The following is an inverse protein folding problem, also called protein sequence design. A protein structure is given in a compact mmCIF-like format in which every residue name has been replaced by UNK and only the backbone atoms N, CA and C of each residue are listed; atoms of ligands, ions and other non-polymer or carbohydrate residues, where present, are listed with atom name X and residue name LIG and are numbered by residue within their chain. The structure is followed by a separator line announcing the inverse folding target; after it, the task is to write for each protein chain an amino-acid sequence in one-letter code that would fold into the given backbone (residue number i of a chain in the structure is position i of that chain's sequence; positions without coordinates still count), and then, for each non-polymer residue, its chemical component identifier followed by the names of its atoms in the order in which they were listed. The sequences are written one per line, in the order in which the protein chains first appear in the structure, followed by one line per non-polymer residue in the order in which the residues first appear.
data_IF_375780891916
#
_entry.id   IF_375780891916
#
_cell.length_a   1.000
_cell.length_b   1.000
_cell.length_c   1.000
_cell.angle_alpha   90.00
_cell.angle_beta   90.00
_cell.angle_gamma   90.00
#
_symmetry.space_group_name_H-M   'P 1'
#
loop_
_entity.id
_entity.type
_entity.pdbx_description
1 polymer ?
#
# COMPACT_ATOMS: atom_id res chain seq x y z
N UNK A 1 -5.69 27.90 31.80
CA UNK A 1 -5.30 27.45 30.00
C UNK A 1 -6.79 26.90 30.06
N UNK A 2 -7.42 26.35 28.91
CA UNK A 2 -8.00 26.17 28.43
C UNK A 2 -6.91 24.25 27.77
N UNK A 3 -7.69 23.40 28.71
CA UNK A 3 -6.74 22.38 28.37
C UNK A 3 -6.95 22.00 26.60
N UNK A 4 -5.87 21.85 26.19
CA UNK A 4 -6.22 21.58 24.64
C UNK A 4 -6.91 20.17 24.82
N UNK A 5 -7.58 19.87 24.36
CA UNK A 5 -8.07 18.38 24.22
C UNK A 5 -7.03 17.87 23.51
N UNK A 6 -6.34 16.84 23.60
CA UNK A 6 -5.37 16.09 23.04
C UNK A 6 -5.97 15.52 21.50
N UNK A 7 -5.22 16.66 20.97
CA UNK A 7 -5.89 15.53 19.34
C UNK A 7 -5.57 14.31 19.20
N UNK A 8 -6.62 13.64 18.73
CA UNK A 8 -6.37 11.84 17.80
C UNK A 8 -5.05 11.79 17.26
N UNK A 9 -4.05 11.33 17.31
CA UNK A 9 -3.25 11.09 16.35
C UNK A 9 -2.94 9.86 15.91
N UNK A 10 -3.34 9.62 14.01
CA UNK A 10 -2.63 9.01 13.27
C UNK A 10 -1.40 8.83 12.87
N UNK A 11 -0.56 7.84 13.16
CA UNK A 11 0.71 8.06 12.17
C UNK A 11 0.65 6.89 11.21
N UNK A 12 0.93 7.68 9.82
CA UNK A 12 1.12 6.78 8.72
C UNK A 12 3.01 6.29 8.88
N UNK A 13 2.80 4.88 9.37
CA UNK A 13 4.08 4.11 8.87
C UNK A 13 3.77 3.65 7.88
N UNK A 14 4.13 2.18 7.34
CA UNK A 14 4.44 1.59 6.03
C UNK A 14 4.93 0.41 6.29
N UNK A 15 4.13 -0.56 5.54
CA UNK A 15 3.99 -2.41 5.45
C UNK A 15 5.70 -2.24 5.15
N UNK A 16 6.44 -1.49 4.08
CA UNK A 16 8.24 -1.65 4.28
C UNK A 16 8.96 -1.96 5.56
N UNK A 17 8.38 -1.72 6.52
CA UNK A 17 8.72 -1.90 7.68
C UNK A 17 9.11 -3.55 8.05
N UNK A 18 8.39 -4.57 7.62
CA UNK A 18 8.50 -5.60 7.43
C UNK A 18 9.91 -6.62 6.94
N UNK A 19 9.99 -5.42 6.08
CA UNK A 19 11.43 -5.98 4.92
C UNK A 19 11.01 -6.86 4.00
N UNK A 20 12.23 -7.64 3.68
CA UNK A 20 12.55 -8.92 2.24
C UNK A 20 12.63 -10.26 3.11
N UNK A 21 12.42 -10.55 5.10
CA UNK A 21 13.08 -11.51 5.71
C UNK A 21 11.65 -12.14 5.70
N UNK A 22 10.48 -11.33 5.55
CA UNK A 22 9.29 -12.46 5.87
C UNK A 22 8.34 -12.37 4.52
N UNK A 23 7.59 -13.71 3.96
CA UNK A 23 6.99 -13.47 3.10
C UNK A 23 5.43 -13.89 2.95
N UNK A 24 4.40 -13.68 2.14
CA UNK A 24 3.24 -14.34 2.52
C UNK A 24 2.25 -13.50 3.18
N UNK A 25 1.30 -14.11 4.02
CA UNK A 25 0.35 -13.23 4.31
C UNK A 25 1.02 -12.23 5.75
N UNK A 26 1.18 -11.09 5.85
CA UNK A 26 1.91 -10.17 7.18
C UNK A 26 0.91 -9.78 7.92
N UNK A 27 0.81 -10.21 8.86
CA UNK A 27 -0.15 -9.43 10.43
C UNK A 27 0.94 -8.61 11.30
N UNK A 28 0.48 -7.75 11.70
CA UNK A 28 1.03 -6.91 12.84
C UNK A 28 2.22 -7.78 14.09
N UNK A 29 1.74 -8.77 13.69
CA UNK A 29 2.53 -9.39 14.74
C UNK A 29 4.23 -9.82 14.21
N UNK A 30 4.00 -9.71 12.77
CA UNK A 30 5.42 -9.82 12.04
C UNK A 30 6.18 -9.41 12.28
N UNK A 31 7.04 -9.95 12.71
CA UNK A 31 8.74 -8.91 13.31
C UNK A 31 9.23 -7.73 12.50
N UNK A 32 8.81 -6.87 12.52
CA UNK A 32 9.99 -5.47 11.42
C UNK A 32 11.09 -6.30 11.19
N UNK A 33 11.80 -5.79 10.22
CA UNK A 33 12.95 -6.18 9.29
C UNK A 33 13.35 -5.33 8.18
N UNK A 34 13.21 -3.98 8.57
CA UNK A 34 13.14 -2.91 7.84
C UNK A 34 14.76 -3.20 6.54
N UNK A 35 14.82 -3.04 5.40
CA UNK A 35 15.56 -3.52 4.10
C UNK A 35 16.28 -2.19 3.34
N UNK A 36 15.54 -0.83 4.03
CA UNK A 36 15.98 0.27 3.36
C UNK A 36 15.47 1.60 4.73
N UNK A 37 16.81 2.80 4.06
CA UNK A 37 16.56 3.70 4.81
C UNK A 37 14.95 4.42 5.35
N UNK A 38 14.12 4.18 4.24
CA UNK A 38 12.98 4.37 4.46
C UNK A 38 12.03 3.76 4.91
N UNK A 39 12.40 2.12 5.64
CA UNK A 39 11.73 1.41 6.37
C UNK A 39 12.45 1.61 7.67
N UNK A 40 13.32 1.83 7.54
CA UNK A 40 14.28 2.37 9.13
C UNK A 40 13.53 3.80 9.44
N UNK A 41 13.73 4.55 8.80
CA UNK A 41 13.12 5.61 9.20
C UNK A 41 11.63 5.89 10.16
N UNK A 42 10.35 4.81 8.78
CA UNK A 42 8.81 4.43 9.70
C UNK A 42 9.12 3.83 10.62
N UNK A 43 9.76 2.71 10.99
CA UNK A 43 10.34 2.09 12.29
C UNK A 43 10.81 2.35 13.46
N UNK A 44 11.52 3.52 13.18
CA UNK A 44 12.14 4.32 14.49
C UNK A 44 11.24 5.55 14.86
N UNK A 45 10.25 6.00 13.56
CA UNK A 45 9.09 7.13 13.90
C UNK A 45 8.03 6.02 14.46
N UNK A 46 7.78 4.54 14.58
CA UNK A 46 6.91 4.12 15.39
C UNK A 46 7.38 3.32 17.03
N UNK A 47 8.66 3.33 16.96
CA UNK A 47 9.31 3.15 18.34
C UNK A 47 9.52 4.41 19.03
N UNK A 48 9.67 5.54 18.39
CA UNK A 48 9.46 6.96 19.22
C UNK A 48 7.89 7.25 19.71
N UNK A 49 7.05 7.12 18.79
CA UNK A 49 5.20 6.89 19.32
C UNK A 49 4.95 5.94 20.02
N UNK A 50 5.49 5.01 20.21
CA UNK A 50 5.01 3.74 21.72
C UNK A 50 5.93 4.70 22.81
N UNK A 51 6.90 4.94 22.75
CA UNK A 51 7.27 5.83 24.37
C UNK A 51 5.72 6.88 24.74
N UNK A 52 5.39 7.26 23.62
CA UNK A 52 4.43 8.25 23.81
C UNK A 52 2.54 7.83 24.12
N UNK A 53 2.38 6.55 23.75
CA UNK A 53 1.32 5.94 23.70
C UNK A 53 0.62 6.20 25.62
N UNK A 54 1.57 6.29 26.34
CA UNK A 54 0.83 6.64 27.73
C UNK A 54 0.34 8.12 27.80
N UNK A 55 0.41 8.94 26.95
CA UNK A 55 0.47 10.05 27.16
C UNK A 55 -0.27 10.72 25.73
N UNK A 56 -0.10 10.38 24.59
CA UNK A 56 -1.17 10.95 23.56
C UNK A 56 -1.68 9.41 23.02
N UNK A 57 -2.59 9.90 22.62
CA UNK A 57 -3.95 9.40 22.19
C UNK A 57 -3.65 8.61 20.52
N UNK A 58 -2.16 7.50 20.13
CA UNK A 58 -2.06 7.31 19.15
C UNK A 58 -2.89 6.04 18.68
N UNK A 59 -2.96 5.73 17.46
CA UNK A 59 -2.88 4.47 16.48
C UNK A 59 -2.04 4.50 15.27
N UNK A 60 -1.31 3.97 14.89
CA UNK A 60 -0.42 3.40 14.61
C UNK A 60 -0.61 2.84 12.84
N UNK A 61 -0.54 3.06 11.57
CA UNK A 61 -1.09 2.53 10.57
C UNK A 61 0.45 1.99 9.70
N UNK A 62 0.14 0.81 9.39
CA UNK A 62 0.99 0.47 7.99
C UNK A 62 0.82 0.19 6.88
N UNK A 63 0.84 0.81 5.79
CA UNK A 63 -0.27 0.97 4.52
C UNK A 63 0.47 -0.15 3.83
N UNK A 64 -0.04 -1.04 3.30
CA UNK A 64 0.17 -1.81 2.29
C UNK A 64 0.57 -0.56 0.48
N UNK A 65 0.89 -1.30 -0.35
CA UNK A 65 1.19 -0.29 -1.92
C UNK A 65 -0.31 -0.11 -1.76
N UNK A 66 -0.31 1.14 -2.04
CA UNK A 66 -1.87 2.09 -2.62
C UNK A 66 -1.55 2.65 -4.23
N UNK A 67 -2.70 2.96 -4.67
CA UNK A 67 -3.02 3.63 -6.05
C UNK A 67 -3.78 4.87 -6.41
N UNK A 68 -3.76 5.30 -7.41
CA UNK A 68 -5.50 6.44 -7.35
C UNK A 68 -4.64 7.33 -8.20
N UNK A 69 -5.67 7.84 -8.92
CA UNK A 69 -5.23 8.81 -9.81
C UNK A 69 -4.60 10.27 -8.94
N UNK A 70 -3.90 11.14 -9.65
CA UNK A 70 -3.01 12.34 -9.23
C UNK A 70 -1.79 11.47 -8.15
N UNK A 71 -1.49 10.64 -8.43
CA UNK A 71 -0.27 9.95 -7.93
C UNK A 71 0.92 9.92 -9.02
N UNK A 72 1.96 10.13 -9.27
CA UNK A 72 3.37 10.66 -10.06
C UNK A 72 3.72 9.11 -10.86
N UNK A 73 4.25 9.38 -11.81
CA UNK A 73 4.27 7.91 -12.63
C UNK A 73 5.60 7.80 -12.45
N UNK A 74 6.17 7.92 -11.09
CA UNK A 74 7.61 7.53 -10.93
C UNK A 74 7.23 6.46 -9.91
N UNK A 75 5.86 6.81 -9.75
CA UNK A 75 5.51 4.50 -9.09
C UNK A 75 5.25 3.71 -10.03
N UNK A 76 4.61 2.57 -9.18
CA UNK A 76 4.82 1.26 -10.67
C UNK A 76 3.30 1.43 -11.47
N UNK A 77 2.05 1.69 -10.58
CA UNK A 77 1.04 1.59 -11.30
C UNK A 77 0.54 2.49 -11.69
N UNK A 78 0.94 4.05 -11.33
CA UNK A 78 0.95 4.99 -12.25
C UNK A 78 1.44 4.85 -13.57
N UNK A 79 2.72 4.54 -13.68
CA UNK A 79 3.96 4.18 -14.60
C UNK A 79 3.01 3.61 -15.78
N UNK A 80 2.63 2.43 -15.62
CA UNK A 80 2.24 1.22 -16.25
C UNK A 80 0.76 2.05 -16.82
N UNK A 81 0.05 2.92 -15.94
CA UNK A 81 -1.53 3.29 -16.21
C UNK A 81 -1.31 4.95 -17.34
N UNK A 82 -0.09 5.17 -17.14
CA UNK A 82 0.34 6.46 -17.97
C UNK A 82 0.55 5.81 -19.26
N UNK A 83 1.49 4.72 -19.61
CA UNK A 83 1.59 4.33 -20.80
C UNK A 83 0.80 3.69 -21.65
N UNK A 84 -0.26 2.89 -20.72
CA UNK A 84 -1.75 2.57 -21.33
C UNK A 84 -2.66 3.61 -21.82
N UNK A 85 -2.30 4.75 -21.24
CA UNK A 85 -3.53 6.17 -21.60
C UNK A 85 -2.40 7.10 -23.07
N UNK A 86 -1.36 6.98 -22.53
CA UNK A 86 -1.12 7.75 -24.31
C UNK A 86 -0.75 6.24 -25.52
N UNK A 87 -1.26 5.02 -25.49
CA UNK A 87 -1.10 4.01 -26.24
C UNK A 87 0.59 3.84 -26.55
N UNK A 88 1.32 3.52 -25.65
CA UNK A 88 2.65 3.38 -25.82
C UNK A 88 2.92 2.20 -26.48
N UNK A 89 3.80 2.07 -27.66
CA UNK A 89 4.46 0.84 -27.85
C UNK A 89 4.15 -0.46 -27.17
N UNK A 90 5.60 0.16 -26.22
CA UNK A 90 5.94 -0.41 -24.99
C UNK A 90 6.57 -0.06 -23.94
N UNK A 91 6.67 -0.74 -22.95
CA UNK A 91 7.04 -0.13 -21.30
C UNK A 91 8.20 -1.20 -21.07
N UNK A 92 8.98 -0.83 -20.39
CA UNK A 92 10.03 -1.03 -19.47
C UNK A 92 9.81 -1.46 -17.74
N UNK A 93 9.95 -2.57 -17.61
CA UNK A 93 8.99 -2.94 -15.83
C UNK A 93 10.56 -4.27 -15.37
N UNK A 94 10.40 -4.35 -14.01
CA UNK A 94 11.47 -4.97 -13.57
C UNK A 94 10.51 -6.26 -13.45
N UNK A 95 10.87 -7.40 -12.47
CA UNK A 95 10.45 -8.71 -12.45
C UNK A 95 8.62 -8.49 -12.68
N UNK A 96 8.10 -9.39 -12.91
CA UNK A 96 6.67 -9.45 -13.33
C UNK A 96 5.98 -10.47 -12.80
N UNK A 97 6.94 -11.41 -12.34
CA UNK A 97 6.14 -13.06 -11.55
C UNK A 97 6.52 -12.41 -9.85
N UNK A 98 6.20 -11.24 -9.73
CA UNK A 98 6.25 -10.51 -8.53
C UNK A 98 4.65 -10.73 -7.64
N UNK A 99 4.00 -10.61 -6.67
CA UNK A 99 2.81 -10.63 -6.45
C UNK A 99 2.83 -9.65 -5.09
N UNK A 100 1.97 -8.45 -5.28
CA UNK A 100 1.83 -7.44 -4.36
C UNK A 100 0.69 -6.88 -3.72
N UNK A 101 0.03 -7.04 -2.86
CA UNK A 101 -1.13 -5.98 -2.04
C UNK A 101 -1.71 -4.43 -3.05
N UNK A 102 -1.94 -4.33 -3.56
CA UNK A 102 -2.15 -3.15 -3.78
C UNK A 102 -3.61 -2.67 -3.06
N UNK A 103 -4.21 -1.43 -2.76
CA UNK A 103 -4.95 -0.74 -2.49
C UNK A 103 -5.72 0.27 -2.99
N UNK A 104 -6.89 0.85 -3.13
CA UNK A 104 -7.44 1.80 -3.49
C UNK A 104 -6.95 3.11 -2.49
N UNK A 105 -6.40 4.42 -3.16
CA UNK A 105 -6.25 5.25 -2.14
C UNK A 105 -7.19 5.51 -1.43
N UNK A 106 -8.74 5.80 -1.91
CA UNK A 106 -9.92 6.10 -1.37
C UNK A 106 -10.59 5.17 -0.34
N UNK A 107 -10.22 3.63 -0.02
CA UNK A 107 -10.16 2.51 0.53
C UNK A 107 -9.18 3.31 1.68
N UNK A 108 -7.72 3.76 1.33
CA UNK A 108 -7.02 3.68 2.39
C UNK A 108 -7.61 4.86 3.07
N UNK A 109 -7.92 6.12 2.58
CA UNK A 109 -8.53 7.28 3.09
C UNK A 109 -9.72 7.25 4.51
N UNK A 110 -10.79 6.29 3.73
CA UNK A 110 -11.18 5.50 4.34
C UNK A 110 -11.39 4.86 5.75
N UNK A 111 -10.35 3.91 5.95
CA UNK A 111 -9.89 3.66 6.45
C UNK A 111 -9.17 4.31 7.85
N UNK A 112 -8.70 5.04 7.23
CA UNK A 112 -7.87 6.08 8.17
C UNK A 112 -8.73 6.92 8.74
N UNK A 113 -10.03 7.64 8.34
CA UNK A 113 -11.03 8.25 8.72
C UNK A 113 -11.80 7.26 9.99
N UNK A 114 -11.84 6.00 9.92
CA UNK A 114 -12.73 5.29 10.45
C UNK A 114 -11.71 4.56 11.24
N UNK A 115 -10.06 4.81 11.93
CA UNK A 115 -9.60 4.49 12.23
C UNK A 115 -10.26 5.72 13.31
N UNK A 116 -9.74 7.21 12.80
CA UNK A 116 -9.62 7.79 14.05
C UNK A 116 -10.93 8.17 14.72
N UNK A 117 -12.05 7.35 14.02
CA UNK A 117 -13.15 7.58 14.83
C UNK A 117 -13.75 6.79 15.36
N UNK A 118 -13.14 5.44 15.17
CA UNK A 118 -12.74 4.15 16.08
C UNK A 118 -11.92 4.17 17.48
N UNK A 119 -10.77 4.89 17.04
CA UNK A 119 -10.17 5.41 18.24
C UNK A 119 -9.24 3.86 18.76
N UNK A 120 -8.81 3.27 18.09
CA UNK A 120 -7.89 2.04 18.85
C UNK A 120 -6.66 2.52 19.13
N UNK A 121 -6.42 3.15 20.35
CA UNK A 121 -5.59 3.74 21.08
C UNK A 121 -4.26 2.73 21.00
N UNK A 122 -3.51 3.03 21.17
CA UNK A 122 -2.45 1.76 21.33
C UNK A 122 -2.56 1.07 20.51
N UNK A 123 -2.79 0.48 19.41
CA UNK A 123 -2.75 -0.40 18.64
C UNK A 123 -1.90 0.18 17.39
N UNK A 124 -1.52 -1.23 16.39
CA UNK A 124 -0.97 -0.81 15.04
C UNK A 124 -2.08 -1.51 14.23
N UNK A 125 -2.32 -1.43 13.29
CA UNK A 125 -3.10 -1.58 11.99
C UNK A 125 -2.24 -1.52 10.65
N UNK A 126 -2.50 -2.67 10.35
CA UNK A 126 -2.34 -3.09 8.61
C UNK A 126 -3.44 -2.52 8.01
N UNK A 127 -3.44 -1.52 6.67
CA UNK A 127 -4.29 -1.04 5.74
C UNK A 127 -3.82 -1.94 4.74
N UNK A 128 -4.32 -3.14 4.12
CA UNK A 128 -3.99 -3.56 2.49
C UNK A 128 -5.50 -4.42 2.53
N UNK A 129 -5.56 -4.60 0.89
CA UNK A 129 -6.71 -5.18 0.64
C UNK A 129 -6.83 -6.61 0.67
N UNK A 130 -5.69 -7.50 1.25
CA UNK A 130 -5.79 -8.80 1.30
C UNK A 130 -5.93 -9.57 0.53
N UNK A 131 -5.78 -8.95 -1.10
CA UNK A 131 -5.57 -9.13 -1.90
C UNK A 131 -4.38 -9.07 -3.31
N UNK A 132 -3.28 -9.87 -3.42
CA UNK A 132 -2.36 -10.03 -4.14
C UNK A 132 -2.43 -10.38 -5.64
N UNK A 133 -2.04 -8.89 -6.50
CA UNK A 133 -1.35 -9.04 -7.74
C UNK A 133 -0.15 -8.97 -8.08
N UNK A 134 0.04 -10.13 -9.56
CA UNK A 134 1.24 -9.81 -9.83
C UNK A 134 1.31 -9.13 -11.20
N UNK A 135 2.54 -8.12 -11.58
CA UNK A 135 2.56 -7.51 -12.86
C UNK A 135 2.16 -7.53 -13.80
N UNK A 136 2.40 -8.73 -14.00
CA UNK A 136 1.94 -9.67 -15.12
C UNK A 136 0.35 -9.49 -15.13
N UNK A 137 -0.90 -9.69 -13.90
CA UNK A 137 -1.81 -9.55 -13.92
C UNK A 137 -2.54 -8.22 -14.12
N UNK A 138 -1.36 -7.31 -13.52
CA UNK A 138 -1.87 -5.91 -13.92
C UNK A 138 -2.02 -5.01 -14.90
N UNK A 139 -1.41 -5.57 -15.94
CA UNK A 139 -0.80 -5.26 -17.24
C UNK A 139 -1.99 -6.36 -17.79
N UNK A 140 -2.70 -7.27 -17.92
CA UNK A 140 -3.32 -8.15 -18.40
C UNK A 140 -4.79 -7.08 -17.93
N UNK A 141 -5.09 -7.07 -16.97
CA UNK A 141 -5.91 -6.25 -16.92
C UNK A 141 -6.18 -4.90 -17.64
N UNK A 142 -5.00 -3.89 -17.70
CA UNK A 142 -4.98 -2.43 -17.78
C UNK A 142 -5.21 -3.27 -19.51
N UNK A 143 -4.60 -4.12 -20.42
CA UNK A 143 -4.63 -4.76 -21.72
C UNK A 143 -6.17 -4.48 -21.83
N UNK A 144 -7.17 -5.43 -20.96
CA UNK A 144 -8.93 -5.79 -21.02
C UNK A 144 -9.46 -4.35 -21.02
N UNK A 145 -8.93 -3.54 -19.90
CA UNK A 145 -9.31 -2.14 -19.86
C UNK A 145 -9.58 -1.30 -21.15
N UNK A 146 -8.41 -1.06 -21.93
CA UNK A 146 -8.37 -0.29 -22.97
C UNK A 146 -8.58 -1.17 -24.37
N UNK A 147 -8.18 -2.27 -24.56
CA UNK A 147 -8.20 -2.83 -25.57
C UNK A 147 -6.60 -2.57 -26.20
N UNK A 148 -5.76 -1.97 -25.28
CA UNK A 148 -4.50 -2.41 -26.17
C UNK A 148 -3.81 -3.01 -25.80
N UNK A 149 -2.50 -3.06 -26.83
CA UNK A 149 -1.67 -4.15 -26.24
C UNK A 149 -0.36 -3.52 -26.24
N UNK A 150 0.77 -3.99 -25.54
CA UNK A 150 1.76 -2.82 -24.98
C UNK A 150 2.94 -4.02 -24.96
N UNK A 151 4.04 -3.91 -25.61
CA UNK A 151 5.12 -4.42 -25.42
C UNK A 151 5.76 -4.67 -24.03
N UNK A 152 5.68 -5.66 -23.28
CA UNK A 152 6.58 -5.31 -22.06
C UNK A 152 8.59 -5.67 -22.23
N UNK A 153 9.12 -4.68 -21.93
CA UNK A 153 10.56 -5.15 -21.83
C UNK A 153 10.89 -5.43 -20.53
N UNK A 154 11.70 -6.41 -19.94
CA UNK A 154 12.08 -6.56 -18.61
C UNK A 154 13.24 -5.75 -17.88
N UNK A 155 13.81 -5.01 -17.98
CA UNK A 155 14.84 -4.19 -17.34
C UNK A 155 15.64 -4.78 -16.31
N UNK A 156 16.61 -5.40 -16.23
CA UNK A 156 17.38 -6.00 -15.40
C UNK A 156 17.71 -4.56 -14.11
N UNK A 157 17.91 -3.51 -14.74
CA UNK A 157 18.45 -2.58 -13.58
C UNK A 157 16.90 -2.19 -12.94
N UNK A 158 15.80 -2.46 -12.91
CA UNK A 158 14.82 -2.67 -12.44
C UNK A 158 14.35 -3.68 -11.38
N UNK A 159 15.46 -4.93 -11.73
CA UNK A 159 15.06 -6.10 -10.83
C UNK A 159 15.77 -6.12 -9.43
N UNK A 160 15.02 -6.35 -8.08
CA UNK A 160 15.70 -6.07 -7.03
C UNK A 160 16.07 -7.12 -6.75
N UNK A 161 17.97 -7.12 -5.92
CA UNK A 161 18.28 -8.41 -5.04
C UNK A 161 17.34 -8.72 -4.01
N UNK A 162 17.12 -9.59 -4.02
CA UNK A 162 16.25 -10.50 -2.79
C UNK A 162 15.44 -10.14 -2.79
N UNK A 163 14.14 -10.05 -3.96
CA UNK A 163 13.00 -9.86 -3.94
C UNK A 163 12.13 -10.89 -3.21
N UNK A 164 11.14 -10.17 -2.62
CA UNK A 164 10.64 -11.43 -2.23
C UNK A 164 9.18 -11.60 -3.03
N UNK A 165 8.88 -12.85 -2.95
CA UNK A 165 7.69 -13.14 -4.54
C UNK A 165 6.16 -12.30 -3.96
N UNK A 166 6.26 -12.46 -3.04
CA UNK A 166 4.16 -12.70 -2.33
C UNK A 166 5.19 -11.95 -0.98
N UNK A 167 4.02 -10.53 -0.93
CA UNK A 167 3.92 -9.53 0.14
C UNK A 167 2.30 -9.47 -0.22
N UNK A 168 1.65 -9.82 0.86
CA UNK A 168 0.23 -9.52 1.26
C UNK A 168 0.03 -9.39 2.82
N UNK A 169 -1.10 -8.04 2.85
CA UNK A 169 -1.29 -7.72 4.41
C UNK A 169 -2.21 -8.56 4.96
N UNK A 170 -2.01 -8.82 6.38
CA UNK A 170 -3.46 -9.35 6.84
C UNK A 170 -4.30 -8.14 7.75
N UNK A 171 -5.56 -7.63 6.64
CA UNK A 171 -6.27 -7.04 7.19
C UNK A 171 -7.71 -7.50 8.59
N UNK A 172 -7.23 -8.51 8.96
CA UNK A 172 -8.46 -8.74 10.17
C UNK A 172 -8.79 -7.94 10.66
N UNK A 173 -7.55 -7.21 11.49
CA UNK A 173 -7.78 -6.43 12.55
C UNK A 173 -8.52 -5.36 12.02
N UNK A 174 -8.45 -4.68 11.05
CA UNK A 174 -8.78 -3.32 9.98
C UNK A 174 -10.31 -3.61 10.27
N UNK A 175 -10.37 -4.65 9.65
CA UNK A 175 -12.58 -5.25 9.06
C UNK A 175 -13.37 -5.47 10.79
N UNK A 176 -12.20 -5.56 11.59
CA UNK A 176 -12.24 -6.23 13.31
C UNK A 176 -13.34 -4.67 13.69
N UNK A 177 -12.17 -3.75 13.54
CA UNK A 177 -12.23 -2.27 13.75
C UNK A 177 -13.18 -1.44 13.23
N UNK A 178 -13.18 -1.89 12.08
CA UNK A 178 -13.92 -0.96 11.17
C UNK A 178 -14.84 -1.62 10.24
N UNK A 179 -15.86 -2.31 11.01
CA UNK A 179 -16.89 -3.15 10.26
C UNK A 179 -17.68 -2.56 8.91
N UNK A 180 -17.86 -3.00 7.87
CA UNK A 180 -17.73 -2.87 6.58
C UNK A 180 -17.28 -2.15 5.46
N UNK A 181 -15.97 -1.80 6.09
CA UNK A 181 -14.94 -1.60 5.36
C UNK A 181 -14.49 -2.20 4.50
N UNK A 182 -14.36 -1.95 2.90
CA UNK A 182 -13.85 -2.62 1.83
C UNK A 182 -13.23 -1.44 0.89
N UNK A 183 -11.89 -2.11 0.02
CA UNK A 183 -11.58 -1.79 -0.91
C UNK A 183 -12.02 -2.26 -2.01
N UNK A 184 -12.19 -0.82 -3.50
CA UNK A 184 -12.80 -1.64 -4.24
C UNK A 184 -11.82 -2.60 -5.05
N UNK A 185 -12.30 -3.39 -6.12
CA UNK A 185 -11.28 -4.50 -6.78
C UNK A 185 -9.82 -3.60 -7.73
N UNK A 186 -8.84 -4.29 -8.12
CA UNK A 186 -8.22 -3.18 -8.17
C UNK A 186 -7.99 -2.97 -9.66
N UNK A 187 -9.28 -3.93 -10.53
CA UNK A 187 -9.43 -3.72 -12.07
C UNK A 187 -10.39 -2.49 -11.78
N UNK A 188 -11.05 -2.07 -10.77
CA UNK A 188 -11.95 -0.90 -10.96
C UNK A 188 -11.11 0.42 -10.45
N UNK A 189 -10.01 0.34 -9.81
CA UNK A 189 -9.21 1.12 -9.82
C UNK A 189 -8.43 2.02 -10.81
N UNK A 190 -7.87 0.59 -11.29
CA UNK A 190 -6.99 0.75 -12.63
C UNK A 190 -8.20 1.89 -13.97
N UNK A 191 -9.47 0.84 -13.93
CA UNK A 191 -10.47 1.63 -14.59
C UNK A 191 -10.42 3.06 -14.42
N UNK A 192 -10.96 3.64 -13.17
CA UNK A 192 -11.11 4.96 -13.31
C UNK A 192 -9.64 5.32 -13.00
N UNK A 193 -8.33 4.89 -12.92
CA UNK A 193 -7.34 5.71 -12.94
C UNK A 193 -7.08 5.95 -14.45
N UNK A 194 -7.89 4.80 -15.43
CA UNK A 194 -7.28 4.94 -16.78
C UNK A 194 -8.17 6.19 -17.68
N UNK A 195 -9.37 6.64 -16.77
CA UNK A 195 -10.24 7.71 -17.26
C UNK A 195 -10.53 9.02 -17.42
N UNK A 196 -9.58 8.95 -15.80
CA UNK A 196 -9.96 10.24 -15.04
C UNK A 196 -8.22 10.91 -15.81
N UNK A 197 -8.23 12.01 -15.87
CA UNK A 197 -7.73 13.15 -16.36
C UNK A 197 -6.38 13.77 -15.12
#
# INVERSE_FOLDING_TARGET
FPTRRSSDLLLASSANVYGNASAGLLSESTPPSPANDYAVSKLAMEHMANLWQGRLPLVITRPFNYTGVGQAENFLLPKIVAHFRRRADKIELGNLDVWRDFSDVRALVQAYRGLIEAKPLGQTVNVSSGVTHSLREVIDMCKALTGHDIEVEVNPAFVRANEVKTLCGDNSRLRSLIPGWQTPALTETLGWMLTTE
#
